data_IF_547887633321
#
_entry.id   IF_547887633321
#
_cell.length_a   1.000
_cell.length_b   1.000
_cell.length_c   1.000
_cell.angle_alpha   90.00
_cell.angle_beta   90.00
_cell.angle_gamma   90.00
#
_symmetry.space_group_name_H-M   'P 1'
#
loop_
_entity.id
_entity.type
_entity.pdbx_description
1 polymer ?
#
# COMPACT_ATOMS: atom_id res chain seq x y z
N UNK A 1 -10.92 11.72 -6.77
CA UNK A 1 -10.72 13.02 -7.89
C UNK A 1 -9.60 13.67 -6.17
N UNK A 2 -8.63 14.12 -6.94
CA UNK A 2 -7.40 14.88 -6.16
C UNK A 2 -7.21 15.89 -6.56
N UNK A 3 -6.86 16.55 -6.02
CA UNK A 3 -6.07 18.10 -6.40
C UNK A 3 -4.71 18.40 -5.98
N UNK A 4 -4.19 18.33 -6.09
CA UNK A 4 -2.18 18.25 -5.63
C UNK A 4 -1.98 19.64 -6.26
N UNK A 5 -1.15 20.14 -5.25
CA UNK A 5 0.20 21.31 -5.24
C UNK A 5 1.23 21.29 -4.42
N UNK A 6 2.30 21.90 -5.03
CA UNK A 6 3.41 21.83 -4.85
C UNK A 6 4.35 21.16 -6.08
N UNK A 7 5.71 21.41 -5.64
CA UNK A 7 7.11 20.91 -6.09
C UNK A 7 6.72 19.10 -6.39
N UNK A 8 6.91 18.98 -7.98
CA UNK A 8 6.53 17.53 -8.45
C UNK A 8 5.30 17.00 -8.27
N UNK A 9 3.67 17.99 -8.28
CA UNK A 9 2.98 17.86 -8.62
C UNK A 9 2.23 16.62 -10.11
N UNK A 10 3.22 16.88 -10.97
CA UNK A 10 2.57 16.23 -12.26
C UNK A 10 3.48 14.75 -11.55
N UNK A 11 4.42 14.32 -11.05
CA UNK A 11 4.49 12.98 -10.75
C UNK A 11 4.00 12.67 -9.87
N UNK A 12 3.59 13.28 -8.56
CA UNK A 12 2.34 12.98 -8.15
C UNK A 12 0.78 12.59 -8.82
N UNK A 13 0.56 12.96 -9.95
CA UNK A 13 -1.10 12.86 -10.66
C UNK A 13 -0.01 11.58 -11.30
N UNK A 14 1.20 11.39 -11.82
CA UNK A 14 1.47 10.39 -12.65
C UNK A 14 1.59 9.09 -11.59
N UNK A 15 1.88 9.17 -10.69
CA UNK A 15 1.84 7.75 -9.67
C UNK A 15 0.67 7.47 -8.65
N UNK A 16 -0.70 8.71 -8.88
CA UNK A 16 -2.13 8.53 -9.02
C UNK A 16 -2.67 7.42 -10.10
N UNK A 17 -2.80 8.07 -11.28
CA UNK A 17 -2.69 7.07 -12.60
C UNK A 17 -2.20 5.74 -12.72
N UNK A 18 -0.72 5.65 -12.11
CA UNK A 18 0.15 4.48 -12.59
C UNK A 18 -1.09 3.42 -11.20
N UNK A 19 -1.14 3.71 -10.02
CA UNK A 19 -1.71 3.19 -8.91
C UNK A 19 -3.20 2.91 -8.91
N UNK A 20 -3.88 4.02 -9.51
CA UNK A 20 -5.63 3.27 -10.35
C UNK A 20 -5.49 1.73 -10.92
N UNK A 21 -4.42 1.68 -11.74
CA UNK A 21 -4.34 0.17 -12.12
C UNK A 21 -4.57 -0.58 -11.05
N UNK A 22 -4.50 -0.69 -10.07
CA UNK A 22 -4.45 -1.45 -8.78
C UNK A 22 -5.42 -1.70 -7.97
N UNK A 23 -6.45 -0.28 -8.47
CA UNK A 23 -8.10 -0.01 -7.66
C UNK A 23 -8.31 -0.31 -8.69
N UNK A 24 -9.84 -0.87 -7.93
CA UNK A 24 -11.13 -1.09 -8.64
C UNK A 24 -11.86 0.27 -8.89
N UNK A 25 -11.13 1.39 -8.62
CA UNK A 25 -12.32 2.72 -8.96
C UNK A 25 -11.65 3.86 -9.82
N UNK A 26 -12.08 4.49 -10.51
CA UNK A 26 -11.17 5.76 -11.06
C UNK A 26 -11.08 6.85 -10.32
N UNK A 27 -9.60 7.18 -11.07
CA UNK A 27 -8.60 8.19 -9.97
C UNK A 27 -8.25 9.27 -10.81
N UNK A 28 -9.21 10.38 -10.70
CA UNK A 28 -8.89 11.79 -11.38
C UNK A 28 -7.61 12.61 -10.28
N UNK A 29 -6.85 12.92 -11.31
CA UNK A 29 -5.39 13.57 -10.92
C UNK A 29 -6.00 14.95 -11.35
N UNK A 30 -5.97 16.05 -10.04
CA UNK A 30 -5.84 17.27 -11.03
C UNK A 30 -4.37 18.61 -10.38
N UNK A 31 -4.00 19.02 -11.50
CA UNK A 31 -2.62 20.04 -11.10
C UNK A 31 -2.83 21.49 -10.55
N UNK A 32 -2.13 22.29 -10.40
CA UNK A 32 -2.27 23.47 -10.33
C UNK A 32 -2.80 24.53 -11.22
N UNK A 33 -2.97 23.73 -12.36
CA UNK A 33 -3.01 24.73 -13.56
C UNK A 33 -4.54 24.41 -13.87
N UNK A 34 -5.11 23.18 -13.10
CA UNK A 34 -6.37 22.93 -13.09
C UNK A 34 -7.39 23.94 -12.34
N UNK A 35 -8.23 24.43 -12.84
CA UNK A 35 -8.95 25.76 -11.88
C UNK A 35 -9.77 24.79 -10.69
N UNK A 36 -10.14 25.74 -9.14
CA UNK A 36 -11.00 25.18 -8.40
C UNK A 36 -12.30 25.35 -9.11
N UNK A 37 -13.01 25.84 -9.74
CA UNK A 37 -14.48 26.21 -10.58
C UNK A 37 -14.43 24.54 -11.27
N UNK A 38 -13.27 23.87 -12.14
CA UNK A 38 -13.15 23.02 -12.83
C UNK A 38 -13.40 21.75 -12.37
N UNK A 39 -12.76 21.65 -11.09
CA UNK A 39 -12.48 20.79 -10.28
C UNK A 39 -14.23 20.41 -9.18
N UNK A 40 -14.71 21.62 -9.01
CA UNK A 40 -16.11 21.60 -8.31
C UNK A 40 -17.03 21.18 -8.99
N UNK A 41 -16.80 21.85 -10.17
CA UNK A 41 -17.96 21.13 -11.26
C UNK A 41 -17.73 19.50 -11.66
N UNK A 42 -17.15 19.00 -12.20
CA UNK A 42 -16.47 17.74 -11.78
C UNK A 42 -16.69 16.82 -10.47
N UNK A 43 -16.55 17.66 -9.38
CA UNK A 43 -16.93 16.58 -8.58
C UNK A 43 -18.56 16.62 -8.21
N UNK A 44 -19.12 17.49 -8.80
CA UNK A 44 -20.75 17.27 -8.60
C UNK A 44 -21.36 16.55 -9.72
N UNK A 45 -20.94 16.13 -10.47
CA UNK A 45 -20.95 15.27 -11.53
C UNK A 45 -20.99 13.95 -11.05
N UNK A 46 -19.31 13.78 -10.38
CA UNK A 46 -19.44 12.54 -10.00
C UNK A 46 -20.38 11.60 -9.14
N UNK A 47 -20.07 12.72 -7.71
CA UNK A 47 -21.48 12.87 -7.04
C UNK A 47 -22.98 12.06 -7.45
N UNK A 48 -23.29 13.26 -8.78
CA UNK A 48 -24.71 13.00 -9.19
C UNK A 48 -24.80 11.22 -9.52
N UNK A 49 -23.33 11.18 -10.46
CA UNK A 49 -23.06 9.93 -10.87
C UNK A 49 -23.51 8.61 -10.26
N UNK A 50 -23.30 8.73 -8.66
CA UNK A 50 -23.20 7.75 -7.73
C UNK A 50 -25.01 7.14 -7.46
N UNK A 51 -25.21 8.29 -7.74
CA UNK A 51 -27.07 8.22 -7.34
C UNK A 51 -27.28 7.76 -6.21
N UNK A 52 -26.26 7.95 -5.11
CA UNK A 52 -26.22 7.87 -3.61
C UNK A 52 -25.94 6.22 -2.93
N UNK A 53 -25.21 5.64 -3.89
CA UNK A 53 -24.66 4.34 -3.54
C UNK A 53 -23.61 4.64 -2.48
N UNK A 54 -24.08 3.85 -1.45
CA UNK A 54 -22.78 3.93 -0.25
C UNK A 54 -21.45 3.10 -0.06
N UNK A 55 -20.90 3.75 0.00
CA UNK A 55 -19.51 2.61 0.29
C UNK A 55 -19.60 1.90 1.03
N UNK A 56 -18.82 0.66 0.98
CA UNK A 56 -18.73 -0.48 2.00
C UNK A 56 -17.22 -0.93 2.00
N UNK A 57 -16.20 -1.06 2.88
CA UNK A 57 -15.49 -1.69 2.68
C UNK A 57 -15.61 -2.75 2.19
N UNK A 58 -14.29 -3.36 1.60
CA UNK A 58 -14.61 -4.99 1.11
C UNK A 58 -13.30 -5.32 2.21
N UNK A 59 -13.72 -6.92 2.22
CA UNK A 59 -12.09 -7.77 2.73
C UNK A 59 -10.62 -7.51 2.51
N UNK A 60 -9.92 -7.43 3.24
CA UNK A 60 -9.14 -7.21 3.30
C UNK A 60 -8.33 -8.04 1.93
N UNK A 61 -7.46 -8.10 1.24
CA UNK A 61 -6.34 -8.67 0.03
C UNK A 61 -5.32 -9.24 1.15
N UNK A 62 -5.12 -9.94 1.69
CA UNK A 62 -4.14 -10.72 2.25
C UNK A 62 -3.70 -11.89 1.15
N UNK A 63 -2.33 -11.94 1.64
CA UNK A 63 -1.61 -12.92 0.13
C UNK A 63 -1.77 -14.78 1.13
N UNK A 64 -1.78 -15.04 0.21
CA UNK A 64 -1.78 -17.14 0.48
C UNK A 64 -0.78 -17.19 1.70
N UNK A 65 0.75 -16.81 1.23
CA UNK A 65 1.80 -17.44 1.62
C UNK A 65 1.77 -16.63 3.43
N UNK A 66 0.68 -15.50 3.50
CA UNK A 66 0.65 -15.10 5.26
C UNK A 66 0.63 -16.86 6.02
N UNK A 67 -0.15 -17.45 5.57
CA UNK A 67 -1.29 -18.78 6.14
C UNK A 67 0.25 -19.83 5.82
N UNK A 68 1.08 -19.61 5.16
CA UNK A 68 2.72 -20.94 5.11
C UNK A 68 3.53 -20.89 6.05
N UNK A 69 3.76 -22.00 6.50
CA UNK A 69 5.20 -22.07 7.23
C UNK A 69 6.11 -21.28 7.07
N UNK A 70 6.61 -20.89 5.75
CA UNK A 70 7.70 -20.25 5.47
C UNK A 70 7.66 -18.69 5.65
N UNK A 71 6.39 -18.32 5.65
CA UNK A 71 6.18 -16.88 6.94
C UNK A 71 6.67 -16.65 7.53
N UNK A 72 7.43 -15.40 7.48
CA UNK A 72 8.38 -14.91 9.10
C UNK A 72 7.39 -13.28 9.02
N UNK A 73 6.93 -13.29 9.72
CA UNK A 73 6.62 -11.87 10.53
C UNK A 73 7.65 -10.88 11.30
N UNK A 74 7.91 -10.06 11.17
CA UNK A 74 8.25 -8.83 11.47
C UNK A 74 6.96 -7.39 12.56
N UNK A 75 7.47 -7.50 13.39
CA UNK A 75 6.32 -6.36 14.11
C UNK A 75 6.41 -5.38 14.07
N UNK A 76 5.51 -4.56 13.29
CA UNK A 76 5.67 -2.96 13.60
C UNK A 76 4.80 -2.27 14.24
N UNK A 77 4.55 -1.00 14.56
CA UNK A 77 3.91 -0.16 15.68
C UNK A 77 2.21 -0.60 16.03
N UNK A 78 1.91 -0.38 14.03
CA UNK A 78 0.22 -0.64 14.26
C UNK A 78 -0.08 -1.65 13.32
N UNK A 79 0.64 -2.86 13.34
CA UNK A 79 0.71 -4.21 12.82
C UNK A 79 2.06 -5.03 12.33
N UNK A 80 1.90 -5.26 11.12
CA UNK A 80 3.21 -6.69 11.08
C UNK A 80 3.76 -6.64 9.44
N UNK A 81 5.06 -7.03 9.46
CA UNK A 81 5.31 -6.95 7.61
C UNK A 81 5.56 -8.56 7.89
N UNK A 82 4.94 -9.09 6.65
CA UNK A 82 4.92 -10.79 6.31
C UNK A 82 6.21 -11.02 5.13
N UNK A 83 7.67 -11.56 5.83
CA UNK A 83 7.98 -11.79 4.36
C UNK A 83 8.14 -13.42 3.78
N UNK A 84 7.98 -14.14 3.14
CA UNK A 84 7.94 -15.57 2.10
C UNK A 84 9.27 -16.14 2.44
N UNK A 85 9.82 -16.57 3.43
CA UNK A 85 11.28 -16.91 3.22
C UNK A 85 11.87 -17.91 1.84
N UNK A 86 10.54 -19.04 1.48
CA UNK A 86 10.83 -19.73 0.64
C UNK A 86 10.83 -19.29 -0.63
N UNK A 87 10.94 -17.52 -0.96
CA UNK A 87 10.61 -16.93 -2.21
C UNK A 87 11.74 -15.67 -2.10
N UNK A 88 12.59 -15.83 -0.77
CA UNK A 88 13.18 -14.93 -0.35
C UNK A 88 14.90 -14.57 -1.35
N UNK A 89 15.10 -15.30 -1.92
CA UNK A 89 16.44 -15.37 -2.95
C UNK A 89 15.66 -14.68 -4.13
N UNK A 90 14.52 -14.58 -4.33
CA UNK A 90 13.76 -14.11 -5.56
C UNK A 90 13.20 -12.63 -5.44
N UNK A 91 12.36 -12.58 -4.10
CA UNK A 91 12.31 -11.08 -3.90
C UNK A 91 13.14 -10.24 -3.00
N UNK A 92 14.42 -10.85 -2.92
CA UNK A 92 15.78 -9.64 -1.89
C UNK A 92 15.94 -8.74 -2.98
N UNK A 93 16.24 -8.56 -4.13
CA UNK A 93 16.80 -7.68 -4.69
C UNK A 93 15.80 -6.76 -4.72
N UNK A 94 14.65 -6.70 -4.91
CA UNK A 94 13.07 -5.60 -4.59
C UNK A 94 12.83 -5.18 -3.39
N UNK A 95 12.69 -6.04 -2.11
CA UNK A 95 13.00 -5.85 -0.89
C UNK A 95 13.94 -5.05 -0.09
N UNK A 96 15.46 -5.56 -0.50
CA UNK A 96 16.05 -4.33 -0.35
C UNK A 96 16.29 -2.96 -1.24
N UNK A 97 15.75 -2.38 -2.07
CA UNK A 97 15.83 -1.60 -2.56
C UNK A 97 14.65 -0.98 -2.58
N UNK A 98 12.85 -1.11 -1.80
CA UNK A 98 12.17 -0.64 -2.48
C UNK A 98 11.71 -0.39 -0.36
N UNK A 99 12.59 -1.33 0.61
CA UNK A 99 12.45 -1.20 1.99
C UNK A 99 13.57 0.08 2.22
N UNK A 100 14.67 0.50 1.04
CA UNK A 100 15.41 1.74 1.39
C UNK A 100 16.49 0.78 2.36
N UNK A 101 16.62 -0.47 2.37
CA UNK A 101 17.50 -1.57 3.38
C UNK A 101 17.27 -1.88 4.84
N UNK A 102 15.65 -1.39 4.74
CA UNK A 102 15.57 -1.51 6.18
C UNK A 102 15.13 -3.18 6.72
N UNK A 103 15.46 -3.79 5.41
CA UNK A 103 15.25 -5.51 5.47
C UNK A 103 16.53 -5.78 4.19
N UNK A 104 17.43 -6.23 5.10
CA UNK A 104 18.11 -7.06 4.38
C UNK A 104 18.58 -8.44 4.82
N UNK A 105 19.06 -9.02 3.45
CA UNK A 105 19.64 -10.23 3.77
C UNK A 105 21.03 -10.41 4.73
N UNK A 106 20.36 -11.11 5.72
CA UNK A 106 21.76 -11.76 7.00
C UNK A 106 21.78 -13.20 6.49
N UNK A 107 22.73 -13.84 6.32
CA UNK A 107 23.17 -15.72 5.97
C UNK A 107 21.94 -16.17 5.39
N UNK A 108 21.64 -15.44 4.25
CA UNK A 108 20.48 -15.75 3.30
C UNK A 108 19.17 -16.32 3.44
N UNK A 109 18.64 -15.04 4.78
CA UNK A 109 17.71 -14.72 5.59
C UNK A 109 17.37 -12.64 5.54
N UNK A 110 15.93 -12.85 5.54
CA UNK A 110 15.80 -11.57 5.80
C UNK A 110 15.52 -11.04 7.14
N UNK A 111 16.44 -10.00 7.46
CA UNK A 111 16.23 -9.74 8.72
C UNK A 111 16.40 -7.76 8.80
N UNK A 112 15.59 -7.31 9.10
CA UNK A 112 15.48 -6.20 9.97
C UNK A 112 16.89 -5.35 10.34
N UNK A 113 17.23 -4.52 9.57
CA UNK A 113 18.43 -3.56 9.95
C UNK A 113 18.62 -2.89 10.91
N UNK A 114 17.60 -2.53 10.97
CA UNK A 114 17.09 -1.22 12.52
C UNK A 114 16.81 -2.48 13.91
N UNK A 115 17.19 -1.66 14.95
CA UNK A 115 16.93 -2.51 16.31
C UNK A 115 15.13 -2.58 16.23
N UNK A 116 14.43 -3.11 16.84
CA UNK A 116 12.90 -3.64 17.45
C UNK A 116 12.16 -2.34 17.00
N UNK A 117 12.40 -0.98 18.25
CA UNK A 117 11.69 -0.27 18.35
C UNK A 117 11.70 0.83 17.40
N UNK A 118 12.75 0.98 16.76
CA UNK A 118 13.35 1.91 15.58
C UNK A 118 12.40 1.14 14.13
N UNK A 119 12.80 0.09 13.89
CA UNK A 119 12.18 -0.43 12.70
C UNK A 119 10.54 -0.41 13.25
N UNK A 120 9.93 -0.61 14.09
CA UNK A 120 8.24 -0.81 13.92
C UNK A 120 7.51 0.63 14.08
N UNK A 121 8.73 1.90 13.66
CA UNK A 121 7.98 3.51 13.13
C UNK A 121 8.01 3.64 11.76
N UNK A 122 8.80 2.35 10.69
CA UNK A 122 8.95 2.68 9.75
C UNK A 122 8.16 2.24 8.72
N UNK A 123 7.02 2.18 9.12
CA UNK A 123 5.43 1.78 8.48
C UNK A 123 5.36 2.32 6.89
N UNK A 124 5.98 3.68 6.72
CA UNK A 124 5.80 4.63 5.85
C UNK A 124 6.64 3.82 4.31
N UNK A 125 7.98 3.32 4.72
CA UNK A 125 9.21 2.70 4.25
C UNK A 125 8.32 1.64 3.65
N UNK A 126 7.73 0.90 4.71
CA UNK A 126 7.51 -0.31 4.62
C UNK A 126 6.23 -0.69 3.60
N UNK A 127 5.26 0.30 3.55
CA UNK A 127 3.87 0.61 2.65
C UNK A 127 4.32 0.71 1.38
N UNK A 128 5.29 1.22 1.14
CA UNK A 128 5.99 1.81 0.34
C UNK A 128 6.79 0.95 -0.81
N UNK A 129 7.55 -0.11 0.32
CA UNK A 129 7.98 -1.18 -0.39
C UNK A 129 7.17 -2.52 -0.64
N UNK A 130 5.72 -2.77 -0.19
CA UNK A 130 4.39 -3.40 -0.46
C UNK A 130 4.11 -3.00 -1.52
N UNK A 131 3.73 -1.52 -1.60
CA UNK A 131 2.95 -0.97 -3.17
C UNK A 131 4.14 -1.19 -4.21
N UNK A 132 5.34 -0.83 -4.12
CA UNK A 132 6.31 -1.23 -5.20
C UNK A 132 6.63 -3.04 -5.98
N UNK A 133 6.50 -3.69 -4.62
CA UNK A 133 6.65 -4.96 -4.87
C UNK A 133 5.17 -5.34 -5.67
N UNK A 134 3.98 -5.16 -5.54
CA UNK A 134 2.46 -5.20 -6.14
C UNK A 134 2.88 -4.71 -7.61
N UNK A 135 3.25 -3.75 -7.80
CA UNK A 135 3.27 -3.39 -8.81
C UNK A 135 4.00 -4.28 -10.11
N UNK A 136 4.90 -4.19 -9.49
CA UNK A 136 6.13 -5.37 -9.79
C UNK A 136 5.92 -6.32 -10.42
N UNK A 137 4.37 -7.05 -9.65
CA UNK A 137 3.66 -8.07 -9.72
C UNK A 137 5.01 -9.65 -8.95
N UNK A 138 5.78 -9.05 -7.76
CA UNK A 138 6.00 -9.85 -6.70
C UNK A 138 5.57 -9.80 -5.95
N UNK A 139 5.01 -11.25 -5.39
CA UNK A 139 4.93 -11.89 -4.05
C UNK A 139 5.67 -12.72 -3.61
N UNK A 140 5.53 -12.21 -1.82
CA UNK A 140 6.57 -12.56 -1.13
C UNK A 140 6.66 -11.42 0.30
N UNK A 141 6.17 -10.60 -0.21
CA UNK A 141 5.91 -9.11 0.71
C UNK A 141 5.13 -8.56 1.11
N UNK A 142 4.45 -8.65 2.62
CA UNK A 142 2.95 -7.57 2.84
C UNK A 142 3.02 -6.74 3.99
N UNK A 143 2.53 -5.97 3.96
CA UNK A 143 2.49 -5.07 4.78
C UNK A 143 0.94 -5.17 5.63
N UNK A 144 0.88 -5.52 6.55
CA UNK A 144 -0.09 -5.72 7.68
C UNK A 144 -0.44 -4.78 8.33
N UNK A 145 -1.50 -3.49 8.76
CA UNK A 145 -1.69 -2.32 9.22
C UNK A 145 -3.17 -2.66 10.21
N UNK A 146 -3.22 -2.97 10.92
CA UNK A 146 -4.25 -3.27 12.11
C UNK A 146 -5.04 -1.69 11.70
N UNK A 147 -6.07 -1.85 11.90
CA UNK A 147 -7.47 -0.73 11.37
C UNK A 147 -8.39 -0.67 12.80
N UNK A 148 -8.26 0.07 13.89
CA UNK A 148 -8.91 -0.30 15.18
C UNK A 148 -10.40 -0.02 14.30
N UNK A 149 -11.68 -0.87 14.49
CA UNK A 149 -13.23 -0.93 13.95
C UNK A 149 -13.38 -1.39 12.30
N UNK A 150 -12.65 -1.40 11.97
CA UNK A 150 -12.67 -1.94 10.52
C UNK A 150 -13.39 -3.13 9.95
N UNK A 151 -12.81 -4.27 10.92
CA UNK A 151 -13.47 -5.54 10.94
C UNK A 151 -15.02 -5.93 11.30
N UNK A 152 -15.13 -4.81 12.48
CA UNK A 152 -16.77 -4.23 12.54
C UNK A 152 -17.72 -3.81 11.00
N UNK A 153 -16.65 -3.09 10.03
CA UNK A 153 -17.49 -2.95 8.80
C UNK A 153 -17.50 -3.00 7.98
N UNK A 154 -16.57 -4.61 7.86
CA UNK A 154 -16.68 -5.54 7.02
C UNK A 154 -17.09 -6.80 6.90
N UNK A 155 -17.50 -6.81 7.85
CA UNK A 155 -18.60 -7.86 9.27
C UNK A 155 -17.52 -9.12 8.80
N UNK A 156 -17.32 -9.98 9.72
CA UNK A 156 -16.50 -11.17 10.17
C UNK A 156 -17.02 -12.38 9.59
N UNK A 157 -16.65 -12.58 8.32
CA UNK A 157 -16.69 -13.70 7.96
C UNK A 157 -16.08 -14.81 8.73
N UNK A 158 -16.90 -15.60 9.49
CA UNK A 158 -16.56 -16.39 10.15
C UNK A 158 -15.37 -17.95 9.74
#
# INVERSE_FOLDING_TARGET
MIRLGGNTEDRAVDILHRMSKLLRVSVEGYRKSDTPAIIAARFAELVAETKGAKWKPGAPRVPKFVRDSSAMMLPVKNGRVWIDTARWTKIRPAVETHSGGLIVDRDGAPVASLPSEEFATKDSELLACDVECQLAGIEGFYLELDIPGLDDLIGREG
#
